data_IF_747219615084
#
_entry.id   IF_747219615084
#
_cell.length_a   1.000
_cell.length_b   1.000
_cell.length_c   1.000
_cell.angle_alpha   90.00
_cell.angle_beta   90.00
_cell.angle_gamma   90.00
#
_symmetry.space_group_name_H-M   'P 1'
#
loop_
_entity.id
_entity.type
_entity.pdbx_description
1 polymer ?
#
# COMPACT_ATOMS: atom_id res chain seq x y z
N UNK A 1 17.98 -20.32 -16.88
CA UNK A 1 18.52 -19.82 -15.33
C UNK A 1 17.38 -18.86 -14.46
N UNK A 2 16.38 -19.49 -13.79
CA UNK A 2 15.47 -18.66 -13.11
C UNK A 2 16.21 -17.95 -11.95
N UNK A 3 16.61 -16.76 -12.02
CA UNK A 3 16.87 -15.84 -10.68
C UNK A 3 15.81 -15.56 -10.21
N UNK A 4 15.84 -16.29 -8.95
CA UNK A 4 14.59 -15.56 -8.15
C UNK A 4 14.11 -14.47 -8.08
N UNK A 5 13.50 -14.28 -8.27
CA UNK A 5 12.17 -13.16 -8.74
C UNK A 5 12.56 -11.80 -7.37
N UNK A 6 13.23 -11.14 -7.25
CA UNK A 6 13.70 -10.12 -6.68
C UNK A 6 12.21 -9.42 -6.56
N UNK A 7 11.52 -9.56 -5.26
CA UNK A 7 10.57 -8.26 -4.90
C UNK A 7 10.65 -7.41 -5.08
N UNK A 8 9.92 -6.52 -6.21
CA UNK A 8 10.06 -5.15 -6.21
C UNK A 8 9.85 -4.59 -4.91
N UNK A 9 10.69 -3.49 -4.39
CA UNK A 9 10.52 -2.96 -3.05
C UNK A 9 9.65 -1.48 -3.61
N UNK A 10 9.58 -0.75 -2.88
CA UNK A 10 9.46 1.21 -2.74
C UNK A 10 10.68 1.81 -2.96
N UNK A 11 10.60 2.84 -3.98
CA UNK A 11 12.09 3.75 -4.08
C UNK A 11 12.27 4.12 -3.21
N UNK A 12 12.54 3.78 -1.97
CA UNK A 12 12.75 3.91 -0.56
C UNK A 12 13.31 2.92 0.05
N UNK A 13 12.93 1.93 -0.67
CA UNK A 13 13.77 0.12 -0.08
C UNK A 13 12.60 -0.20 1.03
N UNK A 14 11.89 0.31 1.83
CA UNK A 14 11.10 0.28 3.37
C UNK A 14 10.33 -1.30 2.63
N UNK A 15 9.48 -1.50 1.74
CA UNK A 15 8.52 -2.16 1.35
C UNK A 15 8.29 -2.69 0.56
N UNK A 16 8.43 -3.93 0.13
CA UNK A 16 8.02 -4.73 -0.80
C UNK A 16 6.78 -4.28 -1.52
N UNK A 17 5.95 -4.25 -2.71
CA UNK A 17 4.94 -4.18 -2.91
C UNK A 17 4.04 -4.66 -2.60
N UNK A 18 4.09 -5.87 -2.47
CA UNK A 18 3.30 -7.28 -2.23
C UNK A 18 3.31 -7.06 -0.87
N UNK A 19 3.69 -6.18 0.12
CA UNK A 19 3.30 -6.13 1.52
C UNK A 19 2.48 -4.69 1.82
N UNK A 20 2.37 -4.12 0.87
CA UNK A 20 1.46 -2.71 0.77
C UNK A 20 0.05 -2.95 -0.11
N UNK A 21 0.14 -4.17 -0.89
CA UNK A 21 -0.80 -4.88 -1.50
C UNK A 21 -1.61 -5.35 -0.39
N UNK A 22 -1.11 -6.03 0.13
CA UNK A 22 -1.32 -7.31 1.19
C UNK A 22 -2.08 -6.28 2.26
N UNK A 23 -1.36 -4.90 3.10
CA UNK A 23 -1.95 -4.33 3.87
C UNK A 23 -3.17 -3.55 2.89
N UNK A 24 -3.68 -3.05 1.94
CA UNK A 24 -4.21 -2.50 1.44
C UNK A 24 -5.73 -3.18 1.16
N UNK A 25 -5.21 -4.69 0.80
CA UNK A 25 -6.34 -5.46 0.46
C UNK A 25 -6.90 -6.00 1.79
N UNK A 26 -6.96 -5.66 3.27
CA UNK A 26 -7.32 -5.13 4.49
C UNK A 26 -8.09 -4.23 5.10
N UNK A 27 -8.26 -3.33 3.90
CA UNK A 27 -8.81 -1.79 4.19
C UNK A 27 -10.39 -2.05 3.10
N UNK A 28 -11.29 -1.97 4.13
CA UNK A 28 -12.35 -1.91 3.53
C UNK A 28 -12.53 -0.63 2.38
N UNK A 29 -13.53 -1.02 1.51
CA UNK A 29 -13.40 0.23 0.26
C UNK A 29 -12.31 0.81 -0.50
N UNK A 30 -11.13 -0.29 -0.49
CA UNK A 30 -9.88 -0.19 -0.83
C UNK A 30 -9.81 -1.30 -2.42
N UNK A 31 -10.29 -0.46 -3.63
CA UNK A 31 -9.50 -2.31 -5.07
C UNK A 31 -8.56 -2.00 -5.20
N UNK A 32 -7.70 -2.59 -5.72
CA UNK A 32 -6.63 -2.56 -5.93
C UNK A 32 -6.76 -3.36 -8.14
N UNK A 33 -6.44 -2.75 -8.95
CA UNK A 33 -6.68 -2.96 -9.71
C UNK A 33 -4.62 -3.22 -10.92
N UNK A 34 -4.50 -3.94 -11.43
CA UNK A 34 -3.04 -4.34 -11.82
C UNK A 34 -3.26 -4.36 -13.30
N UNK A 35 -2.01 -3.74 -13.64
CA UNK A 35 -1.62 -2.68 -14.94
C UNK A 35 -0.59 -3.14 -15.38
N UNK A 36 0.25 -2.35 -16.55
CA UNK A 36 1.10 -2.92 -17.16
C UNK A 36 2.42 -1.74 -16.98
N UNK A 37 1.75 -0.57 -17.00
CA UNK A 37 2.96 0.72 -16.50
C UNK A 37 3.20 1.00 -15.35
N UNK A 38 2.19 0.69 -14.15
CA UNK A 38 2.35 0.57 -12.79
C UNK A 38 1.54 -1.13 -12.69
N UNK A 39 2.84 -1.94 -11.84
CA UNK A 39 1.97 -2.72 -11.51
C UNK A 39 0.36 -2.52 -10.54
N UNK A 40 0.44 -2.15 -9.68
CA UNK A 40 -0.52 -2.00 -9.06
C UNK A 40 -1.01 -0.58 -9.16
N UNK A 41 -2.71 -0.32 -9.45
CA UNK A 41 -3.33 0.92 -8.66
C UNK A 41 -4.33 0.50 -7.74
N UNK A 42 -3.78 1.52 -6.61
CA UNK A 42 -5.02 1.68 -5.20
C UNK A 42 -5.59 2.42 -5.90
N UNK A 43 -7.16 2.38 -5.41
CA UNK A 43 -8.49 2.97 -5.47
C UNK A 43 -9.41 2.89 -4.21
N UNK A 44 -10.10 4.11 -4.10
CA UNK A 44 -10.75 4.03 -2.61
C UNK A 44 -12.49 4.62 -3.08
N UNK A 45 -13.35 3.45 -3.06
CA UNK A 45 -14.72 4.13 -3.08
C UNK A 45 -15.55 4.80 -2.68
N UNK A 46 -15.43 4.68 -1.22
CA UNK A 46 -15.95 5.37 0.05
C UNK A 46 -15.49 6.80 -0.03
N UNK A 47 -14.75 7.59 -0.48
CA UNK A 47 -14.36 9.40 -0.49
C UNK A 47 -13.38 9.52 -1.59
N UNK A 48 -13.77 10.77 -2.10
CA UNK A 48 -12.76 10.93 -3.22
C UNK A 48 -11.57 11.58 -2.77
N UNK A 49 -10.30 10.20 -2.61
CA UNK A 49 -8.80 10.53 -2.23
C UNK A 49 -8.17 10.61 -2.92
N UNK A 50 -8.63 10.22 -4.44
CA UNK A 50 -7.21 10.06 -5.47
C UNK A 50 -6.93 8.46 -5.31
N UNK A 51 -6.85 8.05 -6.63
CA UNK A 51 -6.06 6.99 -6.96
C UNK A 51 -4.23 6.99 -6.21
N UNK A 52 -3.78 5.98 -6.17
CA UNK A 52 -2.37 5.79 -5.35
C UNK A 52 -1.84 4.46 -6.29
N UNK A 53 -0.71 5.30 -7.22
CA UNK A 53 -0.18 4.30 -8.53
C UNK A 53 0.90 3.96 -7.23
N UNK A 54 0.88 2.45 -7.19
CA UNK A 54 1.78 1.60 -6.42
C UNK A 54 2.91 0.77 -7.48
N UNK A 55 4.35 1.13 -7.45
CA UNK A 55 5.07 0.95 -8.27
C UNK A 55 6.42 0.90 -7.82
N UNK A 56 7.83 0.57 -8.57
CA UNK A 56 9.53 0.82 -8.10
C UNK A 56 9.49 1.62 -7.70
N UNK A 57 9.10 2.75 -8.29
CA UNK A 57 9.11 4.21 -8.53
C UNK A 57 8.47 4.77 -6.98
N UNK A 58 7.73 4.23 -6.32
CA UNK A 58 6.92 4.62 -5.28
C UNK A 58 7.61 5.42 -4.08
N UNK A 59 7.63 6.27 -3.34
CA UNK A 59 8.39 6.41 -2.24
C UNK A 59 7.15 6.32 -0.68
N UNK A 60 7.12 6.28 0.06
CA UNK A 60 6.20 5.14 0.84
C UNK A 60 5.97 6.66 1.99
N UNK A 61 6.87 7.11 2.13
CA UNK A 61 6.75 8.67 3.34
C UNK A 61 5.70 9.71 2.19
N UNK A 62 6.30 9.89 0.72
CA UNK A 62 5.58 11.18 0.29
C UNK A 62 4.39 10.19 -0.40
N UNK A 63 4.35 9.26 -0.75
CA UNK A 63 3.02 8.71 -1.64
C UNK A 63 2.13 8.13 -0.68
N UNK A 64 2.70 6.84 -0.35
CA UNK A 64 1.31 5.92 0.25
C UNK A 64 0.79 6.30 1.75
N UNK A 65 1.92 7.19 2.62
CA UNK A 65 1.49 7.65 4.07
C UNK A 65 0.21 8.43 4.20
N UNK A 66 0.41 9.23 3.11
CA UNK A 66 -0.56 10.51 3.22
C UNK A 66 -1.97 10.12 2.14
N UNK A 67 -1.76 9.21 1.83
CA UNK A 67 -2.98 8.17 0.36
C UNK A 67 -3.43 7.43 1.88
N UNK A 68 -2.87 6.06 2.43
CA UNK A 68 -3.46 5.94 3.69
C UNK A 68 -4.14 6.26 4.65
N UNK A 69 -3.20 7.74 5.05
CA UNK A 69 -4.21 8.41 6.12
C UNK A 69 -5.17 9.09 5.42
N UNK A 70 -5.73 9.57 4.04
CA UNK A 70 -7.06 9.83 4.09
C UNK A 70 -8.08 8.68 3.49
N UNK A 71 -7.08 7.52 3.41
CA UNK A 71 -8.43 6.17 3.04
C UNK A 71 -8.88 6.08 4.85
N UNK A 72 -7.70 6.02 5.74
CA UNK A 72 -8.05 5.37 7.01
C UNK A 72 -8.35 6.01 8.19
N UNK A 73 -7.71 7.27 8.03
CA UNK A 73 -7.35 7.89 9.49
C UNK A 73 -6.63 8.12 10.12
N UNK A 74 -5.99 7.06 10.16
CA UNK A 74 -4.76 6.50 10.81
C UNK A 74 -3.72 7.48 11.05
N UNK A 75 -2.80 7.11 12.08
CA UNK A 75 -1.48 8.46 12.49
C UNK A 75 -0.26 7.02 11.44
N UNK A 76 0.72 7.82 11.10
CA UNK A 76 2.05 7.26 10.48
C UNK A 76 2.68 6.35 11.05
N UNK A 77 2.80 6.11 12.32
CA UNK A 77 3.27 4.77 12.85
C UNK A 77 1.96 4.07 12.81
N UNK A 78 0.81 3.75 13.33
CA UNK A 78 -0.07 2.66 12.56
C UNK A 78 -0.14 1.99 11.70
N UNK A 79 0.03 3.13 10.56
CA UNK A 79 0.28 2.62 8.74
C UNK A 79 1.19 1.79 8.85
N UNK A 80 2.87 2.41 9.56
CA UNK A 80 3.77 1.79 9.52
C UNK A 80 4.00 0.59 9.91
N UNK A 81 3.53 0.39 10.90
CA UNK A 81 3.12 -0.93 11.62
C UNK A 81 2.36 -1.66 11.26
N UNK A 82 1.01 -1.58 10.43
CA UNK A 82 0.32 -1.77 9.41
C UNK A 82 0.62 -2.98 8.53
N UNK A 83 1.95 -2.03 7.59
CA UNK A 83 2.61 -2.51 6.75
C UNK A 83 3.62 -3.47 6.86
N UNK A 84 4.21 -3.16 7.74
CA UNK A 84 5.45 -4.15 8.31
C UNK A 84 4.46 -5.86 8.83
N UNK A 85 3.31 -5.59 9.47
CA UNK A 85 2.37 -6.87 9.47
C UNK A 85 1.61 -7.15 8.53
N UNK A 86 1.43 -6.75 7.61
CA UNK A 86 0.53 -7.30 6.42
C UNK A 86 -0.43 -7.34 6.72
N UNK A 87 -1.23 -6.03 7.73
CA UNK A 87 -2.76 -6.52 7.83
C UNK A 87 -3.01 -5.42 8.96
N UNK A 88 -3.94 -4.84 9.18
CA UNK A 88 -4.14 -4.01 10.25
C UNK A 88 -4.73 -4.74 11.16
N UNK A 89 -4.13 -4.89 12.20
CA UNK A 89 -4.69 -5.59 13.45
C UNK A 89 -5.98 -4.25 14.01
N UNK A 90 -7.28 -5.14 13.68
CA UNK A 90 -8.33 -4.17 14.36
C UNK A 90 -8.10 -4.75 16.54
N UNK A 91 -7.69 -3.98 16.78
CA UNK A 91 -7.54 -3.85 18.00
C UNK A 91 -8.98 -4.36 18.11
N UNK A 92 -9.68 -5.20 18.90
CA UNK A 92 -10.92 -5.02 19.14
C UNK A 92 -11.29 -4.65 20.06
N UNK A 93 -11.92 -3.73 20.08
CA UNK A 93 -13.40 -3.14 21.30
C UNK A 93 -13.57 -4.23 22.13
#
# INVERSE_FOLDING_TARGET
MCLDGEKMKTADGMFRLEDVVAFARTLSGVTIEEGTRHPYLLKYALAPVGNCALAGSTYVQAHLIPWFKKVTGLSKKEILRGLNQGYLEQNAA
#
